data_IF_716218481675
#
_entry.id   IF_716218481675
#
_cell.length_a   1.000
_cell.length_b   1.000
_cell.length_c   1.000
_cell.angle_alpha   90.00
_cell.angle_beta   90.00
_cell.angle_gamma   90.00
#
_symmetry.space_group_name_H-M   'P 1'
#
loop_
_entity.id
_entity.type
_entity.pdbx_description
1 polymer ?
#
# COMPACT_ATOMS: atom_id res chain seq x y z
N UNK A 1 -12.35 -0.79 -11.41
CA UNK A 1 -11.22 -0.47 -12.10
C UNK A 1 -10.50 -1.67 -12.32
N UNK A 2 -9.50 -1.13 -13.58
CA UNK A 2 -8.14 -2.06 -13.43
C UNK A 2 -7.13 -1.78 -12.80
N UNK A 3 -6.42 -2.76 -12.85
CA UNK A 3 -5.30 -2.25 -11.86
C UNK A 3 -3.52 -2.78 -13.13
N UNK A 4 -3.29 -2.16 -14.21
CA UNK A 4 -2.39 -2.17 -15.09
C UNK A 4 -0.89 -3.06 -14.24
N UNK A 5 0.08 -3.53 -14.87
CA UNK A 5 1.37 -3.99 -14.44
C UNK A 5 2.38 -3.02 -14.36
N UNK A 6 2.30 -2.04 -15.36
CA UNK A 6 2.94 -1.01 -15.24
C UNK A 6 2.68 0.32 -14.17
N UNK A 7 1.52 0.24 -13.64
CA UNK A 7 1.27 0.60 -12.53
C UNK A 7 1.60 0.30 -11.09
N UNK A 8 1.19 -0.63 -11.02
CA UNK A 8 2.00 -1.80 -10.12
C UNK A 8 3.35 -1.30 -9.76
N UNK A 9 4.08 -2.06 -11.33
CA UNK A 9 5.85 -2.05 -10.91
C UNK A 9 5.78 -0.77 -10.70
N UNK A 10 5.67 0.52 -11.45
CA UNK A 10 5.98 1.96 -11.05
C UNK A 10 6.51 2.29 -9.25
N UNK A 11 5.24 1.58 -8.26
CA UNK A 11 5.24 1.49 -6.96
C UNK A 11 6.47 0.49 -6.17
N UNK A 12 6.79 -0.66 -6.88
CA UNK A 12 7.81 -0.98 -6.60
C UNK A 12 9.20 -0.74 -6.56
N UNK A 13 10.33 -0.76 -5.85
CA UNK A 13 11.46 -0.22 -5.60
C UNK A 13 12.48 -0.83 -6.59
N UNK A 14 12.11 -1.54 -7.36
CA UNK A 14 13.39 -2.42 -8.22
C UNK A 14 12.30 -2.99 -9.64
N UNK A 15 12.66 -1.73 -10.33
CA UNK A 15 11.46 -2.00 -11.73
C UNK A 15 11.54 -2.87 -12.54
N UNK A 16 13.26 -3.68 -12.43
CA UNK A 16 13.79 -4.56 -13.46
C UNK A 16 12.98 -5.86 -13.95
N UNK A 17 12.51 -6.22 -13.46
CA UNK A 17 11.31 -7.67 -13.38
C UNK A 17 10.49 -8.03 -12.68
N UNK A 18 9.29 -8.44 -13.47
CA UNK A 18 7.79 -9.26 -12.75
C UNK A 18 8.57 -10.04 -12.20
N UNK A 19 8.53 -10.75 -11.23
CA UNK A 19 8.91 -12.17 -10.53
C UNK A 19 7.64 -12.54 -10.19
N UNK A 20 7.63 -14.07 -9.60
CA UNK A 20 6.24 -14.57 -9.29
C UNK A 20 5.71 -13.97 -7.68
N UNK A 21 6.73 -12.92 -7.44
CA UNK A 21 5.77 -12.56 -6.02
C UNK A 21 5.14 -11.05 -6.28
N UNK A 22 5.95 -10.46 -7.60
CA UNK A 22 4.95 -9.10 -8.26
C UNK A 22 3.58 -9.93 -8.40
N UNK A 23 3.63 -10.90 -9.42
CA UNK A 23 2.51 -11.32 -9.90
C UNK A 23 1.75 -12.12 -9.07
N UNK A 24 2.22 -12.56 -7.51
CA UNK A 24 1.00 -12.72 -6.62
C UNK A 24 0.32 -11.05 -6.28
N UNK A 25 1.45 -10.26 -5.73
CA UNK A 25 0.60 -8.81 -5.07
C UNK A 25 -0.09 -7.88 -6.14
N UNK A 26 -0.02 -8.32 -7.33
CA UNK A 26 -0.68 -7.92 -8.70
C UNK A 26 -2.17 -8.49 -8.46
N UNK A 27 -2.15 -9.91 -8.44
CA UNK A 27 -3.60 -10.61 -8.32
C UNK A 27 -3.94 -9.74 -7.06
N UNK A 28 -3.48 -9.82 -5.60
CA UNK A 28 -4.37 -9.52 -4.73
C UNK A 28 -4.96 -7.60 -4.83
N UNK A 29 -3.79 -7.18 -5.72
CA UNK A 29 -4.84 -5.69 -6.26
C UNK A 29 -5.86 -5.34 -7.07
N UNK A 30 -5.63 -6.74 -8.02
CA UNK A 30 -6.97 -6.92 -9.02
C UNK A 30 -7.64 -7.11 -7.71
N UNK A 31 -8.20 -8.30 -6.68
CA UNK A 31 -8.84 -8.32 -6.35
C UNK A 31 -9.36 -7.80 -5.51
N UNK A 32 -8.51 -6.92 -4.91
CA UNK A 32 -9.12 -5.85 -3.82
C UNK A 32 -9.82 -4.70 -4.56
N UNK A 33 -9.34 -4.16 -6.03
CA UNK A 33 -10.20 -3.26 -6.42
C UNK A 33 -11.56 -4.02 -7.21
N UNK A 34 -11.66 -5.34 -7.26
CA UNK A 34 -13.06 -5.56 -7.39
C UNK A 34 -13.50 -5.67 -6.67
N UNK A 35 -13.22 -6.19 -5.08
CA UNK A 35 -14.36 -5.82 -3.98
C UNK A 35 -14.41 -5.08 -3.55
N UNK A 36 -13.60 -4.11 -4.11
CA UNK A 36 -14.25 -2.14 -4.03
C UNK A 36 -15.02 -2.01 -4.65
N UNK A 37 -15.26 -2.44 -6.15
CA UNK A 37 -16.03 -1.84 -6.85
C UNK A 37 -17.81 -2.99 -6.35
N UNK A 38 -17.27 -4.07 -5.93
CA UNK A 38 -18.56 -4.60 -5.62
C UNK A 38 -19.34 -3.99 -4.25
N UNK A 39 -18.75 -3.59 -3.63
CA UNK A 39 -18.78 -3.23 -1.97
C UNK A 39 -19.69 -1.75 -2.46
N UNK A 40 -20.11 -0.82 -3.42
CA UNK A 40 -20.68 0.30 -3.31
C UNK A 40 -20.44 1.24 -2.76
N UNK A 41 -18.70 1.67 -2.17
CA UNK A 41 -18.79 2.21 -1.30
C UNK A 41 -17.78 3.43 -1.40
N UNK A 42 -17.54 4.71 -1.30
CA UNK A 42 -16.64 6.09 -1.68
C UNK A 42 -16.83 5.97 -3.00
N UNK A 43 -17.69 5.99 -3.49
CA UNK A 43 -18.71 6.21 -4.76
C UNK A 43 -18.04 7.65 -5.44
N UNK A 44 -17.76 8.18 -4.44
CA UNK A 44 -17.07 9.88 -4.93
C UNK A 44 -15.91 10.15 -4.96
N UNK A 45 -15.16 9.03 -4.90
CA UNK A 45 -13.48 8.74 -5.88
C UNK A 45 -13.67 8.32 -6.97
N UNK A 46 -12.64 9.29 -7.82
CA UNK A 46 -12.10 9.29 -9.09
C UNK A 46 -11.51 7.57 -9.15
N UNK A 47 -11.55 7.54 -10.10
CA UNK A 47 -10.42 5.77 -10.22
C UNK A 47 -9.39 5.54 -9.78
N UNK A 48 -8.55 6.43 -10.56
CA UNK A 48 -7.31 6.87 -10.22
C UNK A 48 -6.90 7.42 -8.74
N UNK A 49 -8.05 7.95 -7.57
CA UNK A 49 -7.36 7.80 -6.18
C UNK A 49 -7.87 6.65 -5.85
N UNK A 50 -9.17 5.84 -5.96
CA UNK A 50 -9.21 4.24 -5.30
C UNK A 50 -8.08 3.46 -5.87
N UNK A 51 -7.39 3.55 -7.23
CA UNK A 51 -6.55 2.69 -7.47
C UNK A 51 -5.70 3.02 -6.54
N UNK A 52 -5.23 4.59 -6.63
CA UNK A 52 -3.70 4.64 -5.56
C UNK A 52 -3.76 4.10 -3.87
N UNK A 53 -5.30 4.02 -3.51
CA UNK A 53 -5.49 3.50 -2.12
C UNK A 53 -5.06 1.87 -2.78
N UNK A 54 -5.83 1.34 -3.22
CA UNK A 54 -5.62 -0.06 -3.56
C UNK A 54 -3.96 -0.76 -3.66
N UNK A 55 -2.83 0.23 -4.31
CA UNK A 55 -1.71 0.02 -4.35
C UNK A 55 -1.17 0.50 -3.31
N UNK A 56 -1.50 1.30 -2.19
CA UNK A 56 -1.08 1.34 -1.16
C UNK A 56 -1.11 0.56 -0.13
N UNK A 57 -2.35 0.27 -0.32
CA UNK A 57 -2.99 -1.21 1.19
C UNK A 57 -2.24 -2.27 0.41
N UNK A 58 -1.29 -2.58 -0.88
CA UNK A 58 -1.20 -4.10 -1.21
C UNK A 58 0.32 -3.43 -1.16
N UNK A 59 0.78 -2.70 -1.34
CA UNK A 59 2.01 -1.85 -0.98
C UNK A 59 2.77 -2.33 0.28
N UNK A 60 2.01 -1.97 1.12
CA UNK A 60 2.11 -1.56 2.80
C UNK A 60 2.35 -3.21 3.09
N UNK A 61 1.31 -4.36 2.53
CA UNK A 61 0.90 -5.26 2.92
C UNK A 61 2.33 -5.73 2.36
N UNK A 62 3.05 -5.97 1.31
CA UNK A 62 4.01 -6.73 0.51
C UNK A 62 5.39 -5.91 1.90
N UNK A 63 5.24 -4.87 2.22
CA UNK A 63 6.65 -4.41 2.94
C UNK A 63 6.28 -4.71 4.02
N UNK A 64 5.20 -5.10 4.73
CA UNK A 64 5.55 -5.71 6.25
C UNK A 64 5.84 -7.40 6.32
N UNK A 65 5.46 -7.92 5.30
CA UNK A 65 5.12 -9.38 4.37
C UNK A 65 7.11 -9.95 4.16
N UNK A 66 7.17 -8.88 4.02
CA UNK A 66 8.89 -9.33 3.01
C UNK A 66 10.15 -8.16 3.79
N UNK A 67 9.26 -7.79 5.35
CA UNK A 67 10.19 -7.25 6.23
C UNK A 67 10.96 -5.79 5.29
N UNK A 68 10.61 -5.25 4.27
CA UNK A 68 11.32 -4.74 2.88
C UNK A 68 11.81 -2.89 3.83
N UNK A 69 10.98 -2.75 5.13
CA UNK A 69 11.44 -2.13 6.23
C UNK A 69 11.09 -0.77 5.61
N UNK A 70 10.23 -0.39 4.65
CA UNK A 70 9.60 1.17 4.06
C UNK A 70 8.88 1.50 5.00
N UNK A 71 7.72 1.02 5.10
CA UNK A 71 6.79 1.58 6.14
C UNK A 71 7.59 1.88 7.48
N UNK A 72 7.93 1.16 8.28
CA UNK A 72 9.04 1.26 9.50
C UNK A 72 10.19 2.39 9.47
N UNK A 73 10.91 2.49 8.71
CA UNK A 73 11.77 4.15 8.18
C UNK A 73 10.88 5.05 8.24
N UNK A 74 9.82 4.97 7.54
CA UNK A 74 9.33 6.40 7.31
C UNK A 74 8.54 6.95 8.74
N UNK A 75 7.88 5.81 9.37
CA UNK A 75 7.45 5.86 11.11
C UNK A 75 8.50 6.50 12.12
N UNK A 76 9.46 5.83 11.67
CA UNK A 76 10.75 5.58 13.05
C UNK A 76 11.35 7.58 12.75
N UNK A 77 11.60 7.77 10.78
CA UNK A 77 12.03 9.16 10.91
C UNK A 77 11.18 10.13 11.37
N UNK A 78 9.54 10.21 10.53
CA UNK A 78 8.74 11.09 11.36
C UNK A 78 8.56 10.98 12.36
N UNK A 79 8.67 10.00 13.99
CA UNK A 79 8.84 10.25 14.97
C UNK A 79 10.02 11.27 15.43
N UNK A 80 11.63 10.48 14.72
CA UNK A 80 12.69 11.43 15.17
C UNK A 80 12.52 12.99 15.05
N UNK A 81 12.07 13.36 13.44
CA UNK A 81 11.81 14.52 13.49
C UNK A 81 11.01 15.46 13.99
N UNK A 82 9.46 15.21 14.18
CA UNK A 82 8.47 15.95 14.31
C UNK A 82 7.72 15.32 16.25
N UNK A 83 8.49 14.29 16.64
CA UNK A 83 8.12 14.06 18.24
C UNK A 83 6.89 12.86 18.29
N UNK A 84 6.29 12.77 16.84
CA UNK A 84 5.27 12.41 17.24
C UNK A 84 4.84 10.97 16.21
N UNK A 85 4.20 9.76 17.08
CA UNK A 85 4.38 8.72 15.88
C UNK A 85 3.68 8.95 15.08
N UNK A 86 3.79 7.86 14.12
CA UNK A 86 2.81 7.63 13.05
C UNK A 86 2.09 6.28 13.26
N UNK A 87 1.18 5.49 12.89
CA UNK A 87 -0.26 6.58 12.70
C UNK A 87 -1.04 7.41 13.87
N UNK A 88 -1.62 8.51 14.17
CA UNK A 88 -1.76 9.34 15.00
C UNK A 88 -2.61 8.49 15.68
N UNK A 89 -2.43 7.82 16.70
CA UNK A 89 -3.03 7.20 17.77
C UNK A 89 -2.46 7.56 19.18
N UNK A 90 -3.13 7.51 20.22
CA UNK A 90 -2.38 7.62 21.51
C UNK A 90 -1.65 6.30 21.52
N UNK A 91 -0.44 6.51 21.58
CA UNK A 91 0.68 5.47 22.08
C UNK A 91 0.17 5.26 23.87
N UNK A 92 -0.33 3.73 24.72
CA UNK A 92 -0.58 3.90 25.71
C UNK A 92 1.16 3.78 26.38
N UNK A 93 1.49 4.15 27.82
CA UNK A 93 2.57 3.73 28.24
C UNK A 93 3.17 2.51 28.10
N UNK A 94 2.61 1.13 27.72
CA UNK A 94 2.82 0.18 27.45
C UNK A 94 2.99 -0.41 25.63
N UNK A 95 3.33 0.71 24.73
CA UNK A 95 4.12 0.36 23.45
C UNK A 95 4.95 0.32 23.36
#
# INVERSE_FOLDING_TARGET
MEISAKEFMRMQPNTKKVTEAEKYYMLLATRLAKRWDDCGRFTDLSDSERQAVVLAVVGYFQDIVTDAGIWRSFTMMHEHLYGKPLPFFPRSENY
#
